data_IF_890073851380
#
_entry.id   IF_890073851380
#
_cell.length_a   1.000
_cell.length_b   1.000
_cell.length_c   1.000
_cell.angle_alpha   90.00
_cell.angle_beta   90.00
_cell.angle_gamma   90.00
#
_symmetry.space_group_name_H-M   'P 1'
#
loop_
_entity.id
_entity.type
_entity.pdbx_description
1 polymer ?
#
# COMPACT_ATOMS: atom_id res chain seq x y z
N UNK A 1 11.06 -14.48 -6.40
CA UNK A 1 10.03 -14.02 -7.17
C UNK A 1 10.50 -12.75 -8.47
N UNK A 2 9.93 -13.02 -9.51
CA UNK A 2 9.95 -12.07 -10.64
C UNK A 2 10.21 -10.46 -9.58
N UNK A 3 10.74 -9.47 -9.48
CA UNK A 3 10.52 -8.12 -8.76
C UNK A 3 9.54 -7.45 -9.80
N UNK A 4 9.90 -7.86 -11.12
CA UNK A 4 9.13 -7.16 -11.92
C UNK A 4 7.69 -7.34 -12.01
N UNK A 5 7.14 -8.49 -12.04
CA UNK A 5 5.74 -8.99 -12.05
C UNK A 5 5.39 -8.47 -10.87
N UNK A 6 5.50 -8.51 -9.45
CA UNK A 6 5.05 -8.05 -8.19
C UNK A 6 4.87 -6.27 -8.20
N UNK A 7 6.16 -5.48 -9.01
CA UNK A 7 5.96 -4.09 -9.33
C UNK A 7 4.94 -3.88 -9.90
N UNK A 8 4.94 -4.57 -11.23
CA UNK A 8 3.70 -4.44 -11.87
C UNK A 8 1.94 -4.54 -11.22
N UNK A 9 2.31 -5.82 -10.67
CA UNK A 9 1.30 -5.77 -9.62
C UNK A 9 0.68 -4.48 -8.95
N UNK A 10 1.46 -4.27 -7.98
CA UNK A 10 1.31 -2.46 -7.11
C UNK A 10 0.95 -1.73 -7.80
N UNK A 11 1.96 -1.14 -8.87
CA UNK A 11 1.55 -0.26 -9.60
C UNK A 11 -0.06 -0.35 -10.28
N UNK A 12 -0.10 -1.38 -10.73
CA UNK A 12 -1.61 -1.66 -11.37
C UNK A 12 -2.76 -1.49 -10.50
N UNK A 13 -2.44 -1.60 -9.29
CA UNK A 13 -3.32 -1.78 -8.23
C UNK A 13 -3.60 -0.08 -7.59
N UNK A 14 -2.18 0.67 -7.24
CA UNK A 14 -1.98 2.03 -7.54
C UNK A 14 -3.25 3.14 -8.41
N UNK A 15 -2.80 2.28 -9.50
CA UNK A 15 -3.62 3.03 -10.57
C UNK A 15 -5.29 2.81 -10.50
N UNK A 16 -5.51 1.28 -10.07
CA UNK A 16 -6.92 1.44 -9.79
C UNK A 16 -7.60 2.01 -8.83
N UNK A 17 -6.47 2.37 -7.39
CA UNK A 17 -6.63 3.16 -6.45
C UNK A 17 -7.73 4.80 -7.36
N UNK A 18 -6.34 5.47 -7.46
CA UNK A 18 -6.48 6.57 -8.54
C UNK A 18 -7.81 6.50 -9.47
N UNK A 19 -7.93 5.88 -9.89
CA UNK A 19 -9.80 5.97 -10.87
C UNK A 19 -11.07 5.44 -9.60
N UNK A 20 -10.65 5.29 -8.63
CA UNK A 20 -11.63 4.66 -7.18
C UNK A 20 -11.37 5.98 -7.22
N UNK A 21 -10.90 6.67 -6.43
CA UNK A 21 -10.75 7.96 -5.60
C UNK A 21 -11.71 9.12 -6.88
N UNK A 22 -11.07 8.87 -8.02
CA UNK A 22 -12.14 10.12 -9.30
C UNK A 22 -13.54 9.64 -8.95
N UNK A 23 -13.61 8.44 -9.57
CA UNK A 23 -15.17 8.02 -8.85
C UNK A 23 -16.01 7.95 -7.39
N UNK A 24 -15.30 8.46 -6.52
CA UNK A 24 -15.72 8.78 -5.34
C UNK A 24 -15.75 7.57 -4.71
N UNK A 25 -14.98 6.94 -4.71
CA UNK A 25 -14.83 5.13 -4.51
C UNK A 25 -13.52 4.89 -3.15
N UNK A 26 -13.70 5.01 -2.05
CA UNK A 26 -11.91 4.78 -1.09
C UNK A 26 -11.38 3.58 -1.70
N UNK A 27 -9.88 4.59 -1.93
CA UNK A 27 -8.93 3.73 -2.46
C UNK A 27 -8.76 2.22 -1.39
N UNK A 28 -8.76 1.07 -2.21
CA UNK A 28 -8.36 -0.33 -1.55
C UNK A 28 -7.12 0.44 -0.65
N UNK A 29 -6.04 0.86 -0.90
CA UNK A 29 -5.14 1.41 0.20
C UNK A 29 -5.89 1.69 1.58
N UNK A 30 -6.56 2.41 1.35
CA UNK A 30 -7.42 3.16 2.20
C UNK A 30 -8.24 2.10 3.14
N UNK A 31 -8.60 1.24 2.63
CA UNK A 31 -9.68 0.26 2.87
C UNK A 31 -8.41 -0.71 3.90
N UNK A 32 -7.98 -1.25 3.13
CA UNK A 32 -6.57 -1.78 4.24
C UNK A 32 -6.03 -1.13 5.16
N UNK A 33 -5.85 0.22 5.06
CA UNK A 33 -5.83 0.87 6.40
C UNK A 33 -6.88 1.12 7.69
N UNK A 34 -7.67 1.12 7.32
CA UNK A 34 -8.94 1.52 7.96
C UNK A 34 -8.82 -0.44 8.77
N UNK A 35 -8.54 -1.33 7.60
CA UNK A 35 -8.82 -3.06 8.40
C UNK A 35 -7.72 -3.18 8.85
N UNK A 36 -6.27 -2.25 9.46
CA UNK A 36 -5.65 -2.56 10.13
C UNK A 36 -4.77 -3.62 9.28
N UNK A 37 -4.21 -3.58 8.25
CA UNK A 37 -3.27 -4.68 7.18
C UNK A 37 -2.24 -3.81 7.29
N UNK A 38 -2.24 -2.47 6.71
CA UNK A 38 -1.14 -1.94 6.84
C UNK A 38 -1.19 -0.28 7.70
N UNK A 39 -0.23 0.15 8.06
CA UNK A 39 -0.56 1.85 8.21
C UNK A 39 1.14 2.10 7.22
N UNK A 40 0.51 3.52 7.22
CA UNK A 40 1.03 4.48 6.55
C UNK A 40 1.27 5.76 6.92
N UNK A 41 2.49 6.12 7.66
CA UNK A 41 3.07 7.15 7.71
C UNK A 41 3.41 8.14 7.49
N UNK A 42 3.92 9.32 7.76
CA UNK A 42 5.27 9.89 7.70
C UNK A 42 6.23 9.65 8.27
N UNK A 43 7.70 9.63 7.73
CA UNK A 43 9.12 9.66 8.58
C UNK A 43 9.24 10.33 9.43
N UNK A 44 9.92 10.58 9.99
CA UNK A 44 9.96 11.63 11.75
C UNK A 44 10.71 12.65 10.64
N UNK A 45 11.79 12.50 9.27
CA UNK A 45 12.06 13.18 8.66
C UNK A 45 11.35 14.15 7.93
N UNK A 46 10.22 13.66 7.58
CA UNK A 46 9.16 13.99 6.68
C UNK A 46 9.56 13.74 5.16
N UNK A 47 10.94 13.25 4.91
CA UNK A 47 10.94 12.86 3.60
C UNK A 47 10.41 11.80 2.82
N UNK A 48 10.09 10.95 3.37
CA UNK A 48 9.08 9.51 2.90
C UNK A 48 8.18 9.30 3.75
N UNK A 49 7.65 7.80 3.61
CA UNK A 49 6.49 6.96 3.95
C UNK A 49 7.06 5.91 4.69
N UNK A 50 6.61 5.76 6.14
CA UNK A 50 6.83 4.33 6.75
C UNK A 50 5.97 3.73 6.18
N UNK A 51 5.74 2.53 5.79
CA UNK A 51 4.81 1.18 5.72
C UNK A 51 5.22 0.23 7.06
N UNK A 52 3.74 0.06 7.44
CA UNK A 52 4.04 -0.77 8.72
C UNK A 52 2.77 -1.94 8.35
N UNK A 53 3.38 -3.21 8.69
CA UNK A 53 2.45 -4.38 8.58
C UNK A 53 1.40 -4.63 10.12
N UNK A 54 0.48 -5.02 9.70
CA UNK A 54 -0.25 -5.82 10.78
C UNK A 54 -1.56 -4.77 11.43
N UNK A 55 -2.27 -5.69 12.09
CA UNK A 55 -3.01 -5.29 13.21
C UNK A 55 -2.61 -3.83 14.52
N UNK A 56 -2.07 -2.78 13.81
CA UNK A 56 -1.68 -1.99 14.61
C UNK A 56 -2.77 -1.20 15.63
N UNK A 57 -2.45 -1.64 16.77
CA UNK A 57 -3.25 -1.20 17.67
C UNK A 57 -3.74 0.57 17.87
N UNK A 58 -4.67 0.71 18.53
CA UNK A 58 -5.08 2.02 19.00
C UNK A 58 -5.20 3.19 17.80
N UNK A 59 -6.66 3.41 17.49
CA UNK A 59 -6.93 4.45 16.52
C UNK A 59 -6.95 5.98 16.66
N UNK A 60 -6.24 6.45 18.01
CA UNK A 60 -6.73 7.09 18.66
C UNK A 60 -5.55 8.61 18.44
N UNK A 61 -4.83 8.49 17.41
CA UNK A 61 -3.95 9.15 16.81
C UNK A 61 -3.61 9.33 15.36
N UNK A 62 -4.83 8.58 14.75
CA UNK A 62 -4.11 8.53 13.67
C UNK A 62 -4.98 10.22 12.29
N UNK A 63 -4.01 10.50 12.25
CA UNK A 63 -3.49 11.41 11.43
C UNK A 63 -3.24 11.02 9.93
N UNK A 64 -4.05 9.86 8.89
CA UNK A 64 -3.34 9.15 8.21
C UNK A 64 -3.01 10.59 6.88
N UNK A 65 -2.07 9.71 6.24
CA UNK A 65 -1.79 10.47 4.87
C UNK A 65 -2.76 10.37 4.15
N UNK A 66 -2.89 11.27 3.92
CA UNK A 66 -4.15 11.99 2.20
C UNK A 66 -3.58 11.09 1.45
N UNK A 67 -4.34 10.82 0.89
CA UNK A 67 -4.53 9.35 -0.81
C UNK A 67 -3.62 9.99 -1.60
N UNK A 68 -3.76 11.36 -2.03
CA UNK A 68 -3.05 11.86 -3.09
C UNK A 68 -1.47 11.80 -2.74
N UNK A 69 -1.06 11.96 -1.41
CA UNK A 69 0.43 12.57 -0.90
C UNK A 69 0.90 10.74 -0.54
N UNK A 70 0.21 9.77 -0.41
CA UNK A 70 0.57 8.36 -0.81
C UNK A 70 0.35 7.74 -1.54
N UNK A 71 -0.28 8.29 -2.86
CA UNK A 71 0.01 7.32 -4.31
C UNK A 71 1.45 8.19 -4.91
N UNK A 72 1.44 9.84 -4.44
CA UNK A 72 2.42 9.86 -5.34
C UNK A 72 3.85 9.72 -4.75
N UNK A 73 4.16 9.08 -3.62
CA UNK A 73 5.28 8.67 -2.93
C UNK A 73 5.24 7.45 -3.14
N UNK A 74 4.64 6.64 -3.12
CA UNK A 74 4.27 5.15 -3.07
C UNK A 74 4.75 4.67 -4.78
N UNK A 75 4.22 5.15 -5.85
CA UNK A 75 4.47 5.28 -7.10
C UNK A 75 5.69 5.67 -7.68
N UNK A 76 6.54 6.55 -7.13
CA UNK A 76 8.13 7.26 -6.99
C UNK A 76 8.51 5.85 -6.63
N UNK A 77 8.48 5.19 -5.07
CA UNK A 77 9.80 4.47 -4.71
C UNK A 77 9.11 2.91 -5.25
N UNK A 78 7.57 2.58 -5.50
CA UNK A 78 7.68 1.22 -6.66
C UNK A 78 8.24 1.43 -7.60
N UNK A 79 8.56 2.20 -8.61
CA UNK A 79 9.00 2.73 -9.69
C UNK A 79 10.39 3.09 -9.77
N UNK A 80 11.30 3.20 -8.49
CA UNK A 80 12.48 3.05 -8.53
C UNK A 80 13.48 2.17 -7.40
N UNK A 81 12.68 1.58 -6.49
CA UNK A 81 12.75 -0.07 -5.76
C UNK A 81 13.28 -0.64 -6.19
N UNK A 82 14.18 -1.88 -6.07
CA UNK A 82 14.52 -3.13 -6.19
C UNK A 82 13.96 -3.95 -4.88
N UNK A 83 13.54 -3.36 -4.36
CA UNK A 83 13.25 -3.98 -2.24
C UNK A 83 11.54 -4.71 -2.75
N UNK A 84 12.36 -6.19 -3.12
CA UNK A 84 11.16 -7.63 -2.88
C UNK A 84 10.23 -7.23 -1.23
N UNK A 85 10.72 -6.49 -0.39
CA UNK A 85 10.00 -6.59 0.83
C UNK A 85 8.74 -5.87 0.73
N UNK A 86 9.24 -4.45 0.20
CA UNK A 86 8.48 -3.24 0.02
C UNK A 86 7.14 -3.67 -0.41
N UNK A 87 7.64 -4.47 -2.08
CA UNK A 87 6.46 -4.79 -2.75
C UNK A 87 5.69 -5.50 -2.32
N UNK A 88 5.87 -7.03 -1.94
CA UNK A 88 5.37 -8.00 -1.17
C UNK A 88 4.24 -7.26 0.20
N UNK A 89 4.80 -5.99 1.06
CA UNK A 89 3.84 -5.74 1.86
C UNK A 89 2.67 -4.63 1.11
N UNK A 90 2.60 -4.19 -0.23
CA UNK A 90 1.82 -3.56 -0.50
C UNK A 90 0.98 -4.72 -1.13
N UNK A 91 1.93 -5.32 -1.89
CA UNK A 91 0.93 -6.63 -2.50
C UNK A 91 -0.05 -7.50 -1.68
N UNK A 92 0.46 -7.67 -0.54
CA UNK A 92 -0.11 -8.14 0.52
C UNK A 92 -1.53 -7.21 1.34
N UNK A 93 -1.20 -5.65 0.92
CA UNK A 93 -2.51 -4.99 1.35
C UNK A 93 -3.75 -4.84 0.88
N UNK A 94 -2.92 -4.95 -0.73
CA UNK A 94 -4.00 -5.26 -1.41
C UNK A 94 -4.99 -6.40 -2.23
N UNK A 95 -4.10 -7.49 -1.10
CA UNK A 95 -5.05 -8.91 -1.45
C UNK A 95 -6.03 -9.13 -0.44
N UNK A 96 -6.76 -8.92 -0.99
CA UNK A 96 -8.47 -8.56 -0.33
C UNK A 96 -9.10 -9.97 0.24
N UNK A 97 -8.79 -10.97 -0.86
CA UNK A 97 -9.00 -12.20 -0.63
C UNK A 97 -7.73 -13.23 -0.19
N UNK A 98 -8.05 -14.39 0.69
CA UNK A 98 -6.73 -15.08 1.21
C UNK A 98 -6.50 -16.21 -0.04
N UNK A 99 -6.74 -15.96 -1.45
CA UNK A 99 -6.30 -17.13 -2.53
C UNK A 99 -4.92 -17.26 -3.18
N UNK A 100 -4.44 -16.25 -3.14
CA UNK A 100 -3.19 -15.96 -3.70
C UNK A 100 -1.90 -16.59 -2.67
N UNK A 101 -2.28 -16.93 -1.48
CA UNK A 101 -0.95 -17.92 -0.53
C UNK A 101 -1.46 -18.76 -0.62
N UNK A 102 -1.81 -19.88 -1.48
CA UNK A 102 -1.79 -21.29 -1.26
C UNK A 102 -1.48 -21.74 -2.61
N UNK A 103 -1.37 -20.97 -4.22
CA UNK A 103 -0.81 -21.55 -5.08
C UNK A 103 0.68 -21.50 -4.92
N UNK A 104 1.52 -20.76 -3.91
CA UNK A 104 2.81 -20.24 -4.11
C UNK A 104 3.61 -20.61 -2.78
N UNK A 105 3.35 -21.85 -1.94
CA UNK A 105 4.25 -22.69 -0.92
C UNK A 105 5.37 -23.35 -1.25
#
# INVERSE_FOLDING_TARGET
MDNEKLRRFVLDRLTEDEQRLARGELPLLDEAEGRGRLRITRSDDGAGLLLLPGPIQAAEERNPVPFPEKLTQLRTEVERSDDEALLRLLAAAYDTDHDWQEEWR
#
